data_IF_452227097621
#
_entry.id   IF_452227097621
#
_cell.length_a   1.000
_cell.length_b   1.000
_cell.length_c   1.000
_cell.angle_alpha   90.00
_cell.angle_beta   90.00
_cell.angle_gamma   90.00
#
_symmetry.space_group_name_H-M   'P 1'
#
loop_
_entity.id
_entity.type
_entity.pdbx_description
1 polymer ?
#
# COMPACT_ATOMS: atom_id res chain seq x y z
N UNK A 1 18.43 20.33 -5.51
CA UNK A 1 18.23 19.86 -3.66
C UNK A 1 16.40 19.74 -3.98
N UNK A 2 15.91 18.43 -3.05
CA UNK A 2 14.74 17.86 -3.24
C UNK A 2 14.09 19.60 -2.39
N UNK A 3 12.67 19.98 -2.71
CA UNK A 3 12.00 21.08 -1.99
C UNK A 3 11.73 20.54 -0.79
N UNK A 4 11.47 21.63 -0.06
CA UNK A 4 11.02 21.30 1.78
C UNK A 4 9.94 20.52 1.82
N UNK A 5 8.89 20.94 1.18
CA UNK A 5 7.40 20.65 1.41
C UNK A 5 7.27 19.05 0.74
N UNK A 6 8.06 18.48 -0.30
CA UNK A 6 8.13 17.54 -1.02
C UNK A 6 8.76 16.52 -0.47
N UNK A 7 9.84 16.89 0.64
CA UNK A 7 11.00 15.67 1.58
C UNK A 7 9.94 15.58 2.82
N UNK A 8 9.38 16.50 3.04
CA UNK A 8 8.31 15.80 4.54
C UNK A 8 6.79 14.71 3.84
N UNK A 9 6.45 15.31 2.80
CA UNK A 9 5.50 14.27 2.13
C UNK A 9 5.98 12.95 1.75
N UNK A 10 7.33 13.09 1.21
CA UNK A 10 8.80 11.43 0.99
C UNK A 10 8.58 11.19 2.33
N UNK A 11 8.74 11.40 3.40
CA UNK A 11 8.60 11.15 4.97
C UNK A 11 7.36 10.16 5.07
N UNK A 12 6.06 10.46 4.88
CA UNK A 12 5.02 9.62 4.92
C UNK A 12 4.93 8.87 4.10
N UNK A 13 5.15 8.86 3.25
CA UNK A 13 5.17 7.78 1.70
C UNK A 13 6.23 6.78 2.09
N UNK A 14 7.34 7.28 2.80
CA UNK A 14 8.16 6.12 3.12
C UNK A 14 7.55 5.12 4.52
N UNK A 15 7.13 6.33 5.52
CA UNK A 15 6.63 5.22 6.46
C UNK A 15 5.50 4.66 6.02
N UNK A 16 4.55 4.51 5.24
CA UNK A 16 3.54 4.04 4.81
C UNK A 16 4.20 2.96 4.53
N UNK A 17 5.19 2.56 3.45
CA UNK A 17 5.69 1.63 2.85
C UNK A 17 6.04 0.65 3.85
N UNK A 18 6.76 1.12 5.65
CA UNK A 18 7.45 0.36 6.15
C UNK A 18 6.06 -0.41 7.06
N UNK A 19 4.87 0.64 7.04
CA UNK A 19 3.65 -0.16 7.75
C UNK A 19 3.40 -1.09 6.85
N UNK A 20 2.97 -1.07 5.35
CA UNK A 20 3.00 -1.85 4.52
C UNK A 20 3.58 -3.48 4.92
N UNK A 21 4.67 -3.06 5.02
CA UNK A 21 5.62 -4.55 4.90
C UNK A 21 5.23 -5.14 6.71
N UNK A 22 5.05 -3.90 7.53
CA UNK A 22 4.79 -5.07 8.48
C UNK A 22 3.30 -6.17 8.49
N UNK A 23 2.29 -5.19 8.10
CA UNK A 23 1.05 -5.61 7.77
C UNK A 23 1.54 -7.29 6.94
N UNK A 24 2.02 -7.12 5.87
CA UNK A 24 2.22 -8.26 4.89
C UNK A 24 3.19 -9.43 6.29
N UNK A 25 4.32 -8.90 6.81
CA UNK A 25 4.80 -9.71 7.66
C UNK A 25 3.89 -10.35 8.43
N UNK A 26 2.92 -9.32 9.19
CA UNK A 26 1.71 -10.57 10.26
C UNK A 26 0.59 -11.32 9.46
N UNK A 27 0.62 -10.71 8.36
CA UNK A 27 -0.34 -11.85 7.39
C UNK A 27 0.55 -13.44 7.27
N UNK A 28 1.91 -13.22 6.87
CA UNK A 28 2.65 -14.51 6.92
C UNK A 28 2.94 -15.30 8.42
N UNK A 29 3.16 -14.53 9.32
CA UNK A 29 3.06 -15.03 10.17
C UNK A 29 2.19 -15.70 10.89
N UNK A 30 1.31 -15.10 10.48
CA UNK A 30 -0.12 -15.45 11.14
C UNK A 30 -0.61 -16.88 10.80
N UNK A 31 -0.34 -17.22 9.49
CA UNK A 31 -0.51 -18.52 8.51
C UNK A 31 0.35 -19.69 8.97
N UNK A 32 1.92 -19.41 9.44
CA UNK A 32 2.68 -20.05 10.14
C UNK A 32 2.29 -20.46 11.61
N UNK A 33 1.51 -19.49 12.60
CA UNK A 33 1.40 -19.38 13.69
C UNK A 33 -0.17 -20.93 13.56
N UNK A 34 -0.84 -20.64 12.48
CA UNK A 34 -1.88 -21.69 12.16
C UNK A 34 -1.55 -22.68 11.93
N UNK A 35 -0.36 -23.15 10.26
CA UNK A 35 0.40 -24.27 10.40
C UNK A 35 0.54 -25.21 11.89
N UNK A 36 1.14 -24.43 12.44
CA UNK A 36 2.08 -24.82 13.87
C UNK A 36 0.89 -25.52 15.00
N UNK A 37 -0.32 -24.58 14.98
CA UNK A 37 -0.76 -24.89 15.91
C UNK A 37 -1.76 -26.41 15.57
N UNK A 38 -2.36 -26.51 14.33
CA UNK A 38 -2.68 -27.81 13.78
C UNK A 38 -1.57 -28.66 14.43
N UNK A 39 -0.35 -28.80 13.48
CA UNK A 39 0.58 -29.91 13.87
C UNK A 39 0.57 -30.12 15.28
N UNK A 40 0.95 -29.02 16.25
CA UNK A 40 0.97 -29.46 17.89
C UNK A 40 -0.38 -29.99 18.41
N UNK A 41 -1.60 -29.60 17.89
CA UNK A 41 -3.40 -30.42 18.40
C UNK A 41 -2.79 -31.98 17.76
N UNK A 42 -2.40 -32.08 16.80
CA UNK A 42 -2.28 -33.69 16.27
C UNK A 42 -1.36 -34.15 16.95
N UNK A 43 -0.11 -33.89 17.78
CA UNK A 43 0.62 -34.09 18.84
C UNK A 43 0.02 -34.71 19.93
N UNK A 44 -1.16 -34.03 20.13
CA UNK A 44 -1.27 -33.88 21.55
C UNK A 44 -2.59 -35.65 22.02
N UNK A 45 -2.31 -36.12 21.07
CA UNK A 45 -3.36 -37.67 21.16
C UNK A 45 -4.69 -36.96 21.61
N UNK A 46 -5.24 -36.12 21.53
CA UNK A 46 -6.65 -35.90 22.22
C UNK A 46 -7.56 -35.22 20.68
N UNK A 47 -8.48 -36.35 20.74
CA UNK A 47 -9.21 -35.83 19.20
C UNK A 47 -10.08 -34.43 19.46
N UNK A 48 -10.49 -34.22 20.57
CA UNK A 48 -11.12 -32.09 20.48
C UNK A 48 -10.07 -31.76 20.06
N UNK A 49 -8.86 -31.95 20.66
CA UNK A 49 -7.55 -30.56 20.61
C UNK A 49 -7.63 -30.85 19.21
N UNK A 50 -7.10 -31.71 18.76
CA UNK A 50 -6.42 -31.83 17.52
C UNK A 50 -7.63 -31.48 16.85
N UNK A 51 -9.17 -32.01 16.62
CA UNK A 51 -9.85 -31.13 15.31
C UNK A 51 -10.04 -29.99 15.66
N UNK A 52 -10.72 -29.50 16.87
CA UNK A 52 -10.58 -27.72 17.02
C UNK A 52 -9.33 -27.26 16.60
N UNK A 53 -7.75 -27.27 17.05
CA UNK A 53 -6.99 -26.73 17.04
C UNK A 53 -6.74 -26.48 15.27
N UNK A 54 -6.87 -27.99 14.58
CA UNK A 54 -7.21 -27.91 13.04
C UNK A 54 -7.87 -26.82 12.35
N UNK A 55 -9.04 -26.70 13.04
CA UNK A 55 -10.14 -25.32 12.39
C UNK A 55 -9.93 -24.03 13.03
N UNK A 56 -9.02 -23.86 14.10
CA UNK A 56 -8.74 -22.47 14.60
C UNK A 56 -7.47 -22.11 13.73
N UNK A 57 -6.62 -23.11 13.02
CA UNK A 57 -5.19 -23.35 11.97
C UNK A 57 -5.96 -22.45 10.65
N UNK A 58 -7.01 -23.08 10.31
CA UNK A 58 -8.30 -22.50 9.10
C UNK A 58 -8.44 -21.02 9.08
N UNK A 59 -9.18 -20.50 10.47
CA UNK A 59 -9.14 -19.41 10.70
C UNK A 59 -8.68 -18.29 10.58
N UNK A 60 -6.75 -18.74 11.63
CA UNK A 60 -5.65 -17.97 11.67
C UNK A 60 -5.04 -17.94 10.23
N UNK A 61 -4.92 -18.68 9.60
CA UNK A 61 -4.88 -18.58 8.28
C UNK A 61 -5.33 -17.72 7.33
N UNK A 62 -6.91 -17.89 7.41
CA UNK A 62 -8.01 -16.58 7.07
C UNK A 62 -7.66 -15.32 7.70
N UNK A 63 -7.52 -14.96 8.49
CA UNK A 63 -7.41 -13.43 9.26
C UNK A 63 -5.41 -13.69 8.79
N UNK A 64 -4.29 -14.15 8.04
CA UNK A 64 -3.53 -13.86 7.69
C UNK A 64 -3.43 -13.62 6.07
N UNK A 65 -4.38 -13.93 5.45
CA UNK A 65 -5.04 -13.69 4.11
C UNK A 65 -5.92 -12.52 4.01
N UNK A 66 -6.54 -11.78 5.06
CA UNK A 66 -7.47 -10.56 5.54
C UNK A 66 -5.93 -9.07 5.66
N UNK A 67 -4.84 -10.01 6.21
CA UNK A 67 -4.01 -8.73 6.43
C UNK A 67 -3.27 -8.91 5.46
N UNK A 68 -2.58 -9.18 4.29
CA UNK A 68 -2.11 -9.17 3.33
C UNK A 68 -2.81 -8.74 2.28
N UNK A 69 -4.39 -8.93 2.16
CA UNK A 69 -5.52 -7.77 1.70
C UNK A 69 -5.40 -6.33 1.49
N UNK A 70 -5.17 -6.66 2.85
CA UNK A 70 -5.31 -4.63 3.95
C UNK A 70 -3.58 -4.35 2.90
N UNK A 71 -2.90 -4.94 3.12
CA UNK A 71 -1.73 -4.12 2.95
C UNK A 71 -1.55 -3.91 1.52
N UNK A 72 -2.57 -4.56 0.74
CA UNK A 72 -2.41 -4.32 -1.23
C UNK A 72 -3.40 -2.92 -0.86
N UNK A 73 -4.24 -2.88 -0.64
CA UNK A 73 -4.93 -1.80 -0.53
C UNK A 73 -4.22 -0.45 0.10
N UNK A 74 -3.23 -0.51 1.00
CA UNK A 74 -2.75 0.54 1.89
C UNK A 74 -1.65 1.31 0.39
N UNK A 75 -1.28 0.04 -0.44
CA UNK A 75 -0.49 0.52 -1.61
C UNK A 75 -1.31 1.43 -2.32
N UNK A 76 -2.45 1.07 -2.78
CA UNK A 76 -3.32 1.90 -3.26
C UNK A 76 -3.68 3.39 -3.23
N UNK A 77 -3.83 3.81 -1.43
CA UNK A 77 -3.73 4.77 -1.03
C UNK A 77 -2.47 5.16 -0.68
N UNK A 78 -0.95 5.05 -0.07
CA UNK A 78 0.00 5.84 -0.95
C UNK A 78 0.28 5.82 -2.12
N UNK A 79 -0.14 5.08 -3.19
CA UNK A 79 0.14 5.21 -4.65
C UNK A 79 -0.52 6.88 -4.56
N UNK A 80 -1.71 6.80 -4.51
CA UNK A 80 -2.43 7.97 -4.94
C UNK A 80 -1.44 9.30 -3.80
N UNK A 81 -1.19 9.49 -2.44
CA UNK A 81 0.24 10.25 -1.90
C UNK A 81 1.44 10.27 -2.78
N UNK A 82 1.92 9.63 -4.00
CA UNK A 82 2.52 10.06 -4.34
C UNK A 82 2.67 10.63 -5.32
N UNK A 83 1.30 10.91 -5.71
CA UNK A 83 1.13 11.97 -7.23
C UNK A 83 1.05 13.00 -6.39
N UNK A 84 0.39 13.67 -5.07
CA UNK A 84 0.35 14.44 -4.77
C UNK A 84 1.73 15.40 -4.31
N UNK A 85 2.53 14.30 -4.27
CA UNK A 85 4.61 14.63 -4.11
C UNK A 85 4.62 15.17 -5.42
N UNK A 86 4.62 14.22 -6.13
CA UNK A 86 5.16 14.34 -7.76
C UNK A 86 5.02 15.80 -8.61
N UNK A 87 3.45 15.98 -8.01
CA UNK A 87 2.69 17.53 -8.46
C UNK A 87 3.65 18.68 -7.52
N UNK A 88 3.95 18.58 -6.17
CA UNK A 88 4.65 19.34 -5.56
C UNK A 88 5.67 19.69 -6.54
N UNK A 89 6.93 18.31 -6.65
CA UNK A 89 7.88 18.62 -7.28
C UNK A 89 8.01 18.97 -8.75
N UNK A 90 7.00 19.15 -9.67
CA UNK A 90 6.63 19.31 -10.95
C UNK A 90 6.24 21.33 -10.87
N UNK A 91 5.70 21.96 -9.96
CA UNK A 91 5.52 23.11 -9.70
C UNK A 91 6.74 23.79 -9.38
N UNK A 92 7.77 23.21 -8.93
CA UNK A 92 9.15 23.93 -8.30
C UNK A 92 9.85 24.84 -9.16
N UNK A 93 9.93 24.22 -11.07
CA UNK A 93 10.94 24.96 -11.31
C UNK A 93 9.93 26.19 -11.78
N UNK A 94 8.59 26.47 -11.70
CA UNK A 94 8.09 27.49 -11.52
C UNK A 94 8.58 28.45 -10.62
N UNK A 95 8.25 28.00 -9.45
CA UNK A 95 8.93 29.19 -8.28
C UNK A 95 10.37 29.77 -8.42
N UNK A 96 10.89 28.48 -8.96
CA UNK A 96 13.19 28.80 -9.01
C UNK A 96 12.76 29.76 -10.34
N UNK A 97 12.17 29.50 -11.10
CA UNK A 97 12.56 30.38 -12.16
C UNK A 97 11.91 31.85 -11.77
N UNK A 98 10.99 32.38 -11.03
CA UNK A 98 10.20 33.07 -10.97
C UNK A 98 11.61 34.01 -9.37
N UNK A 99 11.57 32.65 -8.57
CA UNK A 99 12.69 33.90 -7.50
C UNK A 99 13.96 34.24 -8.62
N UNK A 100 14.46 33.50 -9.24
CA UNK A 100 15.75 33.80 -10.24
C UNK A 100 15.64 35.01 -11.32
N UNK A 101 14.15 35.35 -11.98
CA UNK A 101 14.19 37.01 -12.34
C UNK A 101 14.37 38.14 -11.18
N UNK A 102 13.66 37.48 -10.29
CA UNK A 102 13.24 38.71 -9.05
C UNK A 102 14.58 39.34 -8.53
N UNK A 103 15.65 38.03 -8.23
CA UNK A 103 16.84 38.09 -8.29
C UNK A 103 17.67 39.22 -8.93
N UNK A 104 17.71 38.33 -10.21
CA UNK A 104 18.25 39.29 -11.22
C UNK A 104 17.90 40.64 -11.20
N UNK A 105 16.64 41.08 -10.93
CA UNK A 105 16.29 42.95 -11.24
C UNK A 105 16.82 43.20 -9.85
N UNK A 106 16.82 42.10 -9.19
CA UNK A 106 17.42 43.35 -7.28
C UNK A 106 18.47 43.65 -8.03
N UNK A 107 19.54 43.18 -8.15
CA UNK A 107 21.05 42.56 -8.75
C UNK A 107 21.04 43.94 -9.32
N UNK A 108 20.50 43.94 -10.69
CA UNK A 108 20.58 45.01 -11.61
C UNK A 108 20.07 46.55 -11.43
N UNK A 109 19.20 46.45 -10.30
CA UNK A 109 18.67 47.98 -9.68
C UNK A 109 19.98 48.35 -8.84
N UNK A 110 21.14 47.65 -8.11
CA UNK A 110 21.66 47.67 -7.22
C UNK A 110 22.91 48.14 -7.73
N UNK A 111 23.51 47.52 -9.05
CA UNK A 111 24.49 47.87 -9.88
C UNK A 111 24.37 48.74 -11.33
N UNK A 112 23.24 48.87 -11.98
CA UNK A 112 23.01 49.47 -13.04
C UNK A 112 21.83 50.19 -13.09
N UNK A 113 21.17 50.60 -12.26
CA UNK A 113 19.99 51.26 -12.20
C UNK A 113 19.73 52.02 -13.45
N UNK A 114 20.24 52.33 -14.60
CA UNK A 114 19.70 52.62 -16.16
C UNK A 114 19.29 52.19 -16.72
N UNK A 115 19.92 50.74 -16.39
CA UNK A 115 19.70 49.71 -17.39
C UNK A 115 18.77 49.19 -18.41
N UNK A 116 18.31 49.32 -19.67
CA UNK A 116 17.22 48.95 -20.72
C UNK A 116 16.70 47.65 -20.23
N UNK A 117 17.59 46.95 -19.55
CA UNK A 117 17.08 45.19 -18.86
C UNK A 117 16.75 45.28 -18.01
N UNK A 118 16.27 46.03 -17.26
CA UNK A 118 15.34 46.29 -15.89
C UNK A 118 13.92 46.35 -16.91
N UNK A 119 13.50 46.81 -17.37
CA UNK A 119 11.74 47.10 -17.92
C UNK A 119 11.35 45.58 -18.54
N UNK A 120 12.79 44.68 -19.37
CA UNK A 120 12.60 43.37 -20.27
C UNK A 120 12.17 42.65 -19.08
N UNK A 121 13.40 42.68 -18.02
CA UNK A 121 13.42 41.26 -17.03
C UNK A 121 11.96 41.88 -16.18
N UNK A 122 10.94 43.43 -15.98
CA UNK A 122 10.02 43.18 -15.00
C UNK A 122 8.89 42.73 -16.00
N UNK A 123 9.30 42.47 -17.26
CA UNK A 123 8.08 42.01 -18.06
C UNK A 123 8.45 40.27 -17.81
N UNK A 124 9.11 40.11 -17.95
CA UNK A 124 9.81 38.13 -17.76
C UNK A 124 9.23 37.96 -16.18
N UNK A 125 9.12 39.00 -15.68
CA UNK A 125 8.66 38.34 -14.47
C UNK A 125 6.95 38.24 -14.24
N UNK A 126 6.79 39.53 -14.87
CA UNK A 126 5.18 39.44 -14.76
C UNK A 126 4.40 37.67 -15.03
N UNK A 127 5.05 37.59 -16.32
CA UNK A 127 4.73 36.43 -16.76
C UNK A 127 5.37 35.00 -16.31
N UNK A 128 6.50 35.07 -15.47
CA UNK A 128 7.10 34.11 -14.99
C UNK A 128 6.31 33.88 -13.34
N UNK A 129 5.23 34.86 -12.92
CA UNK A 129 4.06 34.97 -11.76
C UNK A 129 2.76 34.77 -12.26
N UNK A 130 2.49 35.16 -13.25
CA UNK A 130 0.96 34.20 -13.78
C UNK A 130 1.30 32.92 -13.97
N UNK A 131 2.61 32.40 -14.57
CA UNK A 131 2.62 30.76 -14.74
C UNK A 131 2.94 30.22 -13.48
N UNK A 132 3.45 31.13 -12.47
CA UNK A 132 3.43 30.16 -10.91
C UNK A 132 2.24 30.37 -10.43
N UNK A 133 1.71 31.73 -10.49
CA UNK A 133 -0.18 31.31 -10.11
C UNK A 133 -0.88 30.27 -10.55
N UNK A 134 -0.76 29.82 -12.02
CA UNK A 134 -1.61 28.86 -12.60
C UNK A 134 -1.21 27.27 -11.93
N UNK A 135 0.11 27.05 -11.80
CA UNK A 135 0.73 26.21 -11.34
C UNK A 135 0.26 25.71 -9.59
N UNK A 136 0.31 27.14 -9.07
CA UNK A 136 -0.01 26.39 -7.34
C UNK A 136 -1.29 26.98 -7.43
N UNK A 137 -2.27 27.11 -8.19
CA UNK A 137 -3.57 27.04 -7.96
C UNK A 137 -3.70 25.14 -8.73
N UNK A 138 -3.53 24.82 -9.64
CA UNK A 138 -3.29 23.35 -9.51
C UNK A 138 -2.53 22.24 -8.86
N UNK A 139 -1.89 22.81 -8.18
CA UNK A 139 -0.77 22.01 -7.11
C UNK A 139 -2.30 21.54 -5.51
N UNK A 140 -2.42 23.20 -5.74
CA UNK A 140 -3.79 23.27 -4.48
C UNK A 140 -4.79 22.62 -4.75
N UNK A 141 -5.92 22.22 -6.11
CA UNK A 141 -6.41 21.49 -6.50
C UNK A 141 -6.10 20.12 -6.42
N UNK A 142 -5.18 19.87 -7.19
CA UNK A 142 -4.95 18.33 -7.11
C UNK A 142 -4.55 17.77 -5.93
N UNK A 143 -3.55 18.57 -4.80
CA UNK A 143 -3.58 18.28 -3.19
C UNK A 143 -4.91 17.98 -3.02
N UNK A 144 -5.80 19.11 -2.63
CA UNK A 144 -7.10 18.51 -2.03
C UNK A 144 -7.83 17.25 -2.86
N UNK A 145 -7.86 17.28 -3.51
CA UNK A 145 -9.03 15.98 -4.48
C UNK A 145 -8.20 14.86 -4.08
N UNK A 146 -6.62 14.44 -4.11
CA UNK A 146 -6.20 12.89 -3.89
C UNK A 146 -5.50 12.85 -2.52
N UNK A 147 -5.65 14.09 -1.80
CA UNK A 147 -5.77 13.64 0.05
C UNK A 147 -6.63 12.83 0.20
N UNK A 148 -8.45 13.55 -0.45
CA UNK A 148 -9.40 13.25 0.16
C UNK A 148 -9.53 11.79 -0.53
N UNK A 149 -9.06 11.46 -1.75
CA UNK A 149 -9.21 10.16 -2.16
C UNK A 149 -8.15 9.35 -1.66
N UNK A 150 -7.25 9.54 -1.20
CA UNK A 150 -5.93 8.52 -0.74
C UNK A 150 -6.51 8.36 0.95
N UNK A 151 -7.19 8.95 1.65
CA UNK A 151 -7.44 8.57 3.04
C UNK A 151 -9.16 7.88 3.16
N UNK A 152 -9.62 8.42 1.66
CA UNK A 152 -11.43 7.42 1.55
C UNK A 152 -10.69 6.07 1.47
N UNK A 153 -9.83 5.57 0.14
CA UNK A 153 -9.18 4.42 0.05
C UNK A 153 -8.91 3.85 1.44
N UNK A 154 -7.71 4.32 2.03
CA UNK A 154 -7.59 3.98 3.34
C UNK A 154 -7.78 3.70 4.78
N UNK A 155 -9.56 4.52 4.63
CA UNK A 155 -10.31 4.55 5.75
C UNK A 155 -11.47 2.81 5.31
N UNK A 156 -11.60 2.93 3.73
CA UNK A 156 -12.26 2.05 3.31
C UNK A 156 -11.91 0.80 3.52
N UNK A 157 -10.80 0.52 3.49
CA UNK A 157 -9.46 -0.47 3.74
C UNK A 157 -9.65 -1.34 5.06
N UNK A 158 -9.79 -0.26 5.95
CA UNK A 158 -9.49 -0.26 7.33
C UNK A 158 -10.70 -0.86 7.62
N UNK A 159 -12.14 -0.52 7.76
CA UNK A 159 -13.02 -0.71 7.82
C UNK A 159 -13.60 -1.85 7.33
N UNK A 160 -12.96 -2.50 6.35
CA UNK A 160 -13.18 -3.91 5.30
C UNK A 160 -12.72 -5.07 5.86
N UNK A 161 -11.31 -4.38 6.38
CA UNK A 161 -10.44 -5.70 7.29
C UNK A 161 -10.92 -5.74 8.70
N UNK A 162 -11.26 -4.47 9.62
CA UNK A 162 -12.20 -4.59 10.93
C UNK A 162 -13.08 -5.53 10.72
N UNK A 163 -13.93 -5.23 9.86
CA UNK A 163 -15.49 -6.05 9.89
C UNK A 163 -15.34 -7.80 9.69
N UNK A 164 -14.54 -8.19 8.20
CA UNK A 164 -14.52 -9.46 7.87
C UNK A 164 -13.57 -10.27 9.35
N UNK A 165 -12.35 -9.17 10.10
CA UNK A 165 -11.82 -9.91 11.17
C UNK A 165 -13.10 -10.03 12.24
N UNK A 166 -13.66 -9.38 12.14
CA UNK A 166 -14.97 -9.55 13.46
C UNK A 166 -15.70 -10.79 13.14
N UNK A 167 -16.10 -10.86 11.83
CA UNK A 167 -16.71 -12.71 11.20
C UNK A 167 -15.72 -13.46 11.64
N UNK A 168 -14.74 -13.77 11.33
CA UNK A 168 -13.56 -14.68 11.46
C UNK A 168 -13.30 -14.79 13.21
N UNK A 169 -13.61 -13.75 13.98
CA UNK A 169 -12.98 -13.98 15.60
C UNK A 169 -14.42 -14.22 15.97
N UNK A 170 -15.36 -13.98 15.99
CA UNK A 170 -17.06 -14.88 16.39
C UNK A 170 -16.65 -16.15 15.76
N UNK A 171 -16.31 -16.26 14.70
CA UNK A 171 -16.76 -18.10 14.32
C UNK A 171 -15.51 -18.72 14.96
N UNK A 172 -14.42 -18.19 15.51
CA UNK A 172 -13.47 -18.71 16.53
C UNK A 172 -13.35 -19.19 17.36
N UNK A 173 -14.36 -17.88 17.97
CA UNK A 173 -15.10 -18.21 19.25
C UNK A 173 -15.64 -19.10 19.39
N UNK A 174 -16.69 -19.75 18.80
CA UNK A 174 -18.07 -20.51 17.96
C UNK A 174 -16.93 -22.09 18.23
N UNK A 175 -16.11 -22.28 17.95
CA UNK A 175 -15.25 -23.54 17.60
C UNK A 175 -14.49 -23.44 18.78
N UNK A 176 -14.16 -22.54 19.64
CA UNK A 176 -13.55 -22.77 21.23
C UNK A 176 -14.96 -23.31 22.12
N UNK A 177 -16.51 -23.22 21.75
CA UNK A 177 -17.38 -24.04 22.69
C UNK A 177 -17.61 -24.92 22.49
N UNK A 178 -16.78 -25.82 21.65
CA UNK A 178 -17.53 -27.27 21.18
C UNK A 178 -15.93 -27.86 22.09
N UNK A 179 -15.01 -27.00 22.75
CA UNK A 179 -14.29 -27.95 23.87
C UNK A 179 -14.50 -28.04 25.31
N UNK A 180 -14.77 -29.07 25.30
CA UNK A 180 -14.83 -29.32 27.06
C UNK A 180 -13.76 -29.20 27.67
N UNK A 181 -13.87 -28.20 28.76
CA UNK A 181 -12.58 -27.96 29.29
C UNK A 181 -12.87 -28.41 31.18
N UNK A 182 -13.72 -29.39 31.40
CA UNK A 182 -14.21 -29.74 32.44
C UNK A 182 -12.85 -30.98 32.67
N UNK A 183 -12.41 -30.26 34.19
CA UNK A 183 -11.55 -31.56 34.59
C UNK A 183 -12.09 -32.95 34.94
N UNK A 184 -10.93 -33.70 34.18
CA UNK A 184 -11.06 -35.20 34.83
C UNK A 184 -10.23 -35.40 35.65
N UNK A 185 -11.11 -36.48 36.76
CA UNK A 185 -10.75 -37.27 37.66
C UNK A 185 -9.37 -37.99 37.30
N UNK A 186 -8.18 -38.21 38.46
CA UNK A 186 -7.62 -38.98 37.84
C UNK A 186 -7.81 -40.51 38.21
N UNK A 187 -7.54 -41.28 36.64
CA UNK A 187 -8.22 -42.48 36.53
C UNK A 187 -9.41 -42.69 35.63
N UNK A 188 -10.36 -41.55 35.27
CA UNK A 188 -11.13 -41.29 34.75
C UNK A 188 -11.30 -41.15 33.41
N UNK A 189 -11.85 -41.63 32.37
CA UNK A 189 -11.48 -41.57 31.24
C UNK A 189 -12.57 -40.07 30.53
N UNK A 190 -11.75 -39.44 29.86
CA UNK A 190 -12.38 -37.79 28.98
C UNK A 190 -13.78 -38.76 28.38
N UNK A 191 -14.97 -37.66 27.89
CA UNK A 191 -15.87 -38.10 26.80
C UNK A 191 -15.46 -38.07 26.10
N UNK A 192 -15.48 -38.52 25.21
CA UNK A 192 -15.87 -39.02 23.67
C UNK A 192 -16.23 -37.67 22.96
N UNK A 193 -15.30 -37.41 21.98
CA UNK A 193 -15.15 -36.21 21.31
C UNK A 193 -16.36 -36.44 20.25
N UNK A 194 -17.46 -35.61 19.44
CA UNK A 194 -18.57 -35.65 18.53
C UNK A 194 -18.28 -34.90 17.92
N UNK A 195 -17.95 -33.28 17.85
CA UNK A 195 -18.24 -32.12 17.66
C UNK A 195 -17.93 -31.97 16.37
N UNK A 196 -16.72 -33.11 15.63
CA UNK A 196 -16.53 -32.98 14.50
C UNK A 196 -17.07 -31.95 13.00
N UNK A 197 -18.38 -32.89 13.22
CA UNK A 197 -19.34 -31.70 12.36
C UNK A 197 -19.93 -30.85 12.48
N UNK A 198 -19.63 -30.58 13.57
CA UNK A 198 -20.46 -28.75 13.83
C UNK A 198 -19.29 -28.11 13.87
N UNK A 199 -18.14 -28.44 14.62
CA UNK A 199 -16.54 -27.46 13.67
C UNK A 199 -16.69 -27.29 12.62
N UNK A 200 -16.93 -28.48 11.71
CA UNK A 200 -17.07 -28.01 9.65
C UNK A 200 -17.86 -27.54 9.28
N UNK A 201 -18.86 -27.60 10.35
CA UNK A 201 -20.65 -26.43 10.03
C UNK A 201 -20.10 -24.52 10.11
N UNK A 202 -19.38 -24.78 11.31
CA UNK A 202 -18.64 -23.32 11.68
C UNK A 202 -17.82 -22.95 10.50
N UNK A 203 -17.05 -23.61 10.16
CA UNK A 203 -15.90 -22.84 8.28
C UNK A 203 -16.66 -22.49 7.40
N UNK A 204 -17.89 -23.44 7.44
CA UNK A 204 -18.87 -23.15 6.08
C UNK A 204 -19.50 -22.06 6.26
N UNK A 205 -20.19 -21.75 8.19
CA UNK A 205 -20.65 -20.44 7.98
C UNK A 205 -20.01 -19.06 7.89
N UNK A 206 -18.70 -19.49 8.37
CA UNK A 206 -17.61 -18.62 8.55
C UNK A 206 -17.40 -17.80 6.70
N UNK A 207 -16.79 -19.09 5.86
CA UNK A 207 -16.62 -18.92 4.66
C UNK A 207 -17.97 -17.83 3.90
N UNK A 208 -19.20 -18.38 4.39
CA UNK A 208 -20.85 -17.69 3.54
C UNK A 208 -20.62 -16.35 4.18
N UNK A 209 -20.61 -15.93 5.44
CA UNK A 209 -20.65 -14.79 6.21
C UNK A 209 -19.40 -13.74 5.65
N UNK A 210 -18.22 -14.49 5.05
CA UNK A 210 -17.41 -13.47 4.35
C UNK A 210 -17.43 -13.34 2.81
N UNK A 211 -18.11 -14.26 2.30
CA UNK A 211 -18.76 -14.18 1.16
C UNK A 211 -19.73 -12.96 0.87
N UNK A 212 -20.59 -13.28 1.75
CA UNK A 212 -22.09 -12.44 2.00
C UNK A 212 -21.49 -10.87 2.47
N UNK A 213 -20.85 -10.46 2.81
CA UNK A 213 -20.37 -9.49 3.46
C UNK A 213 -19.58 -8.81 2.04
N UNK A 214 -20.72 -7.27 2.65
CA UNK A 214 -20.26 -5.90 1.46
C UNK A 214 -20.21 -4.23 2.55
N UNK A 215 -18.93 -3.98 2.02
CA UNK A 215 -19.30 -2.86 2.64
C UNK A 215 -19.96 -1.25 2.35
N UNK A 216 -20.76 -1.78 3.92
CA UNK A 216 -21.73 -0.31 3.84
C UNK A 216 -20.83 1.01 4.27
N UNK A 217 -20.86 1.87 3.31
CA UNK A 217 -20.19 3.74 3.67
C UNK A 217 -21.52 4.06 4.13
N UNK A 218 -21.68 4.83 5.16
CA UNK A 218 -22.65 5.63 5.67
C UNK A 218 -22.34 7.06 4.16
N UNK A 219 -23.26 7.52 3.76
CA UNK A 219 -22.90 8.14 2.38
C UNK A 219 -23.33 9.55 3.41
N UNK A 220 -22.67 9.99 4.63
CA UNK A 220 -22.80 11.42 4.96
C UNK A 220 -22.19 12.28 3.88
N UNK A 221 -22.86 13.33 3.43
CA UNK A 221 -23.16 13.93 1.88
C UNK A 221 -22.15 15.29 2.46
N UNK A 222 -20.68 15.06 2.54
CA UNK A 222 -19.41 16.19 2.85
C UNK A 222 -19.57 16.97 2.15
N UNK A 223 -20.42 17.99 1.91
CA UNK A 223 -20.63 19.28 1.16
C UNK A 223 -21.35 19.50 -0.23
N UNK A 224 -22.24 19.32 -0.37
CA UNK A 224 -23.13 20.29 -1.47
C UNK A 224 -22.13 21.81 -1.87
N UNK A 225 -21.36 22.20 -2.37
CA UNK A 225 -20.77 23.07 -2.51
C UNK A 225 -22.08 23.75 -2.59
N UNK A 226 -22.20 25.18 -1.97
CA UNK A 226 -23.13 26.14 -2.32
C UNK A 226 -22.38 26.71 -4.04
N UNK A 227 -23.17 26.63 -4.72
CA UNK A 227 -22.93 27.04 -6.13
C UNK A 227 -22.64 28.68 -6.08
N UNK A 228 -22.36 29.06 -6.43
CA UNK A 228 -21.79 30.78 -6.12
C UNK A 228 -23.00 30.89 -8.02
N UNK A 229 -23.86 31.30 -8.13
CA UNK A 229 -24.98 31.93 -9.34
C UNK A 229 -23.73 32.06 -10.56
N UNK A 230 -24.32 31.66 -11.33
CA UNK A 230 -23.50 31.74 -12.74
C UNK A 230 -24.08 33.19 -13.50
N UNK A 231 -22.65 33.93 -13.55
CA UNK A 231 -23.11 34.90 -14.64
C UNK A 231 -22.16 34.90 -15.66
N UNK A 232 -22.42 34.68 -17.07
CA UNK A 232 -21.98 33.76 -18.51
C UNK A 232 -21.27 35.45 -18.52
N UNK A 233 -20.05 34.50 -19.35
CA UNK A 233 -19.72 35.26 -20.64
C UNK A 233 -17.88 34.66 -20.98
N UNK A 234 -18.36 32.85 -22.32
CA UNK A 234 -17.26 33.25 -23.32
C UNK A 234 -16.20 33.06 -23.32
N UNK A 235 -15.40 32.00 -24.47
CA UNK A 235 -14.37 31.57 -23.98
C UNK A 235 -13.82 30.60 -24.43
N UNK A 236 -13.63 29.83 -25.50
CA UNK A 236 -12.52 28.95 -26.39
C UNK A 236 -11.62 28.38 -25.91
N UNK A 237 -11.43 26.80 -26.10
CA UNK A 237 -9.98 26.28 -25.97
C UNK A 237 -9.36 25.80 -24.89
N UNK A 238 -9.10 24.90 -24.36
CA UNK A 238 -8.48 24.34 -23.53
C UNK A 238 -8.78 22.41 -22.92
N UNK A 239 -9.08 21.59 -24.06
CA UNK A 239 -8.95 20.69 -23.89
C UNK A 239 -7.79 19.54 -24.38
N UNK A 240 -6.79 19.86 -24.49
CA UNK A 240 -5.99 18.93 -24.99
C UNK A 240 -4.28 18.82 -24.00
N UNK A 241 -4.36 19.31 -22.77
CA UNK A 241 -3.22 19.26 -22.16
C UNK A 241 -3.22 17.96 -21.31
N UNK A 242 -4.50 17.63 -20.50
CA UNK A 242 -4.39 16.49 -19.23
C UNK A 242 -4.27 15.33 -19.62
N UNK A 243 -4.73 14.96 -21.06
CA UNK A 243 -4.72 13.90 -21.77
C UNK A 243 -2.81 13.26 -22.00
N UNK A 244 -2.21 14.51 -22.47
CA UNK A 244 -0.80 14.17 -22.76
C UNK A 244 -0.32 13.75 -21.25
N UNK A 245 -0.56 13.83 -19.68
CA UNK A 245 -0.17 13.72 -18.69
C UNK A 245 -0.16 11.99 -18.30
N UNK A 246 -1.35 11.67 -18.98
CA UNK A 246 -1.71 10.50 -18.58
C UNK A 246 -0.88 9.82 -19.45
N UNK A 247 -0.94 9.54 -20.37
CA UNK A 247 0.17 9.03 -21.62
C UNK A 247 1.51 8.94 -21.82
N UNK A 248 2.74 9.87 -20.66
CA UNK A 248 3.19 9.79 -20.61
C UNK A 248 3.93 8.54 -19.39
N UNK A 249 2.68 8.10 -18.56
CA UNK A 249 3.00 7.14 -17.24
C UNK A 249 2.74 6.07 -17.59
N UNK A 250 2.20 5.08 -18.55
CA UNK A 250 2.17 4.29 -19.03
C UNK A 250 3.38 3.51 -19.75
N UNK A 251 4.47 3.92 -20.04
CA UNK A 251 5.51 3.64 -20.99
C UNK A 251 6.68 3.07 -19.94
N UNK A 252 6.96 3.80 -18.97
CA UNK A 252 7.99 3.31 -17.72
C UNK A 252 7.94 2.20 -17.05
N UNK A 253 6.90 0.97 -17.59
CA UNK A 253 6.67 -0.38 -16.82
C UNK A 253 7.27 -1.05 -17.25
N UNK A 254 7.50 -1.25 -19.01
CA UNK A 254 7.78 -2.25 -19.59
C UNK A 254 9.54 -2.05 -19.14
N UNK A 255 10.51 -3.22 -19.14
CA UNK A 255 11.84 -4.02 -18.83
C UNK A 255 12.43 -3.51 -17.44
N UNK A 256 12.57 -4.40 -16.35
CA UNK A 256 13.48 -5.43 -16.73
C UNK A 256 13.11 -6.53 -15.67
N UNK A 257 13.17 -7.95 -16.43
CA UNK A 257 13.07 -9.03 -15.66
C UNK A 257 14.90 -9.75 -15.79
N UNK A 258 15.27 -10.41 -14.38
CA UNK A 258 16.76 -11.06 -14.77
C UNK A 258 16.61 -12.04 -15.37
N UNK A 259 17.41 -12.46 -16.55
CA UNK A 259 17.68 -13.53 -17.30
C UNK A 259 18.49 -14.06 -16.46
N UNK A 260 18.23 -15.93 -16.29
CA UNK A 260 19.14 -16.70 -15.88
C UNK A 260 20.43 -16.96 -17.33
N UNK A 261 21.27 -16.89 -17.14
CA UNK A 261 22.27 -17.39 -18.43
C UNK A 261 22.24 -18.70 -17.56
N UNK A 262 22.45 -19.95 -18.39
CA UNK A 262 22.62 -21.42 -18.32
C UNK A 262 24.02 -21.76 -19.59
N UNK A 263 25.18 -21.93 -19.13
CA UNK A 263 25.78 -22.18 -19.90
C UNK A 263 26.45 -23.87 -19.27
N UNK A 264 26.13 -25.11 -20.45
CA UNK A 264 26.45 -25.95 -20.26
C UNK A 264 27.41 -25.69 -21.54
N UNK A 265 28.71 -27.28 -21.48
CA UNK A 265 29.56 -27.66 -22.30
C UNK A 265 30.89 -27.17 -22.20
N UNK A 266 31.90 -27.71 -21.72
CA UNK A 266 32.98 -28.45 -22.53
C UNK A 266 34.01 -29.82 -21.40
N UNK A 267 34.02 -30.53 -21.19
CA UNK A 267 35.35 -31.28 -21.03
C UNK A 267 36.18 -31.28 -22.19
N UNK A 268 37.88 -31.80 -21.38
CA UNK A 268 38.33 -32.92 -21.65
C UNK A 268 39.37 -33.12 -20.93
N UNK A 269 39.63 -34.42 -21.41
CA UNK A 269 41.36 -35.27 -21.20
C UNK A 269 41.80 -35.51 -19.76
N UNK A 270 42.60 -36.47 -19.11
CA UNK A 270 43.08 -36.89 -18.72
C UNK A 270 44.54 -37.80 -19.50
N UNK A 271 45.55 -37.43 -19.10
CA UNK A 271 46.48 -38.40 -18.72
C UNK A 271 47.91 -37.54 -17.86
N UNK A 272 47.88 -39.07 -17.04
CA UNK A 272 49.08 -38.84 -16.50
C UNK A 272 49.82 -39.14 -15.08
N UNK A 273 49.88 -40.61 -14.82
CA UNK A 273 50.65 -40.85 -13.23
C UNK A 273 52.04 -40.45 -12.69
N UNK A 274 51.79 -40.71 -11.28
CA UNK A 274 53.20 -40.87 -10.41
C UNK A 274 52.60 -40.79 -8.71
N UNK A 275 52.48 -42.63 -8.79
CA UNK A 275 53.91 -42.86 -7.81
C UNK A 275 54.64 -42.14 -6.97
N UNK A 276 53.99 -42.56 -5.76
CA UNK A 276 54.79 -42.80 -4.26
C UNK A 276 54.13 -43.41 -2.93
N UNK A 277 54.11 -44.15 -2.59
CA UNK A 277 55.67 -45.01 -2.50
C UNK A 277 55.27 -45.45 -0.78
N UNK A 278 55.60 -47.08 -0.73
CA UNK A 278 55.00 -47.41 0.98
C UNK A 278 55.64 -47.53 2.14
N UNK A 279 54.67 -47.56 3.36
CA UNK A 279 55.55 -48.31 4.75
C UNK A 279 54.81 -49.05 5.34
N UNK A 280 55.11 -50.02 5.95
CA UNK A 280 54.88 -51.07 6.87
C UNK A 280 53.66 -50.56 7.59
#
# INVERSE_FOLDING_TARGET
>A
MQPELSRKLYKVIKSSNDLITAHDTAGKERTVIGTQLSEWGEGTQDDAVSDISDKIGVVLSELGVQEDTYAQNLEESRTILKVIRNTEKSVQPSRDNKAKIADEIQKLKIKEPQSTKIVVLEQELVRAEAENLVAEAQLTNITRQKLKEAYAAEFEAVIERAERQIILAKHGRRLLSLLDDAPVTPGDARTEYRHGGEARQILNDAEDDLRNWRLTLDDEPVNAAAEPEASTSAGTSGSNFLDTLHKTHSRDQAVEAPRSESTSDAQPGVPGTATVGVAS
#
